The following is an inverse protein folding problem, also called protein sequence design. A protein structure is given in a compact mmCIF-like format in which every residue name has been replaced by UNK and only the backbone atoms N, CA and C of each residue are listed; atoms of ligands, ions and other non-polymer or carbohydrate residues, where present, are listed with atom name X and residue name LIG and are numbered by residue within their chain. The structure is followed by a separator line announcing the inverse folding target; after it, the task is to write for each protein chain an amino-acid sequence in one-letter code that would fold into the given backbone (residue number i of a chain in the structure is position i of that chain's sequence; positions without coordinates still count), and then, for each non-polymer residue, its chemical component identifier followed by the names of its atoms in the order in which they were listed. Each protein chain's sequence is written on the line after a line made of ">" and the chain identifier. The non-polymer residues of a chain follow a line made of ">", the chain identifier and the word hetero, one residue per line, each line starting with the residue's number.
data_IF_899925444855
#
_entry.id   IF_899925444855
#
_cell.length_a   1.000
_cell.length_b   1.000
_cell.length_c   1.000
_cell.angle_alpha   90.00
_cell.angle_beta   90.00
_cell.angle_gamma   90.00
#
_symmetry.space_group_name_H-M   'P 1'
#
loop_
_entity.id
_entity.type
_entity.pdbx_description
1 polymer ?
#
# COMPACT_ATOMS: atom_id res chain seq x y z
N UNK A 1 -8.20 -2.47 1.51
CA UNK A 1 -7.08 -3.03 2.04
C UNK A 1 -7.55 -4.03 3.13
N UNK A 2 -7.38 -5.30 3.29
CA UNK A 2 -7.22 -6.52 3.88
C UNK A 2 -6.42 -7.12 5.08
N UNK A 3 -5.16 -7.38 3.87
CA UNK A 3 -3.99 -7.66 5.14
C UNK A 3 -2.93 -6.35 4.82
N UNK A 4 -2.27 -5.90 5.39
CA UNK A 4 -1.54 -6.06 6.70
C UNK A 4 -2.99 -5.15 7.63
N UNK A 5 -3.14 -5.31 8.55
CA UNK A 5 -4.30 -4.43 9.46
C UNK A 5 -3.61 -3.23 10.57
N UNK A 6 -4.43 -2.79 10.75
CA UNK A 6 -4.29 -1.55 12.13
C UNK A 6 -3.22 -1.82 12.89
N UNK A 7 -2.30 -0.93 13.06
CA UNK A 7 -1.02 -1.43 13.62
C UNK A 7 -0.56 -2.34 14.16
N UNK A 8 -0.41 -3.75 12.83
CA UNK A 8 0.19 -4.81 12.47
C UNK A 8 1.89 -4.45 12.85
N UNK A 9 2.48 -5.83 13.44
CA UNK A 9 3.85 -5.39 13.14
C UNK A 9 4.17 -6.51 11.87
N UNK A 10 5.10 -5.33 11.26
CA UNK A 10 5.58 -6.11 9.95
C UNK A 10 7.22 -6.66 10.36
N UNK A 11 7.66 -7.34 9.49
CA UNK A 11 8.82 -7.62 9.08
C UNK A 11 9.18 -8.84 8.03
N UNK A 12 10.46 -8.68 7.36
CA UNK A 12 10.57 -9.30 6.52
C UNK A 12 10.20 -9.27 4.96
N UNK A 13 9.61 -10.06 4.33
CA UNK A 13 8.58 -9.65 3.23
C UNK A 13 7.40 -9.97 3.74
N UNK A 14 6.20 -9.25 3.33
CA UNK A 14 5.05 -9.26 3.94
C UNK A 14 4.07 -8.99 2.44
N UNK A 15 2.96 -10.39 2.25
CA UNK A 15 2.36 -10.08 1.39
C UNK A 15 1.26 -8.80 1.60
N UNK A 16 0.71 -7.86 0.36
CA UNK A 16 0.02 -7.07 0.77
C UNK A 16 -1.30 -7.61 0.59
N UNK A 17 -2.76 -7.47 0.93
CA UNK A 17 -3.67 -8.28 0.27
C UNK A 17 -5.43 -7.58 0.66
N UNK A 18 -6.19 -7.18 -0.93
CA UNK A 18 -7.21 -6.24 -0.90
C UNK A 18 -7.79 -6.39 -2.25
N UNK A 19 -8.55 -5.29 -2.34
CA UNK A 19 -9.46 -5.22 -3.71
C UNK A 19 -8.92 -3.62 -4.49
N UNK A 20 -8.71 -3.94 -5.59
CA UNK A 20 -8.12 -2.80 -6.07
C UNK A 20 -8.68 -2.81 -7.91
N UNK A 21 -9.97 -2.64 -7.89
CA UNK A 21 -10.83 -2.34 -8.90
C UNK A 21 -11.51 -1.10 -8.98
N UNK A 22 -11.80 -1.09 -10.17
CA UNK A 22 -12.79 0.19 -10.71
C UNK A 22 -13.19 -0.13 -12.47
N UNK A 23 -14.50 0.73 -12.51
CA UNK A 23 -14.77 0.32 -13.78
C UNK A 23 -14.44 0.99 -14.81
N UNK A 24 -13.67 2.11 -14.69
CA UNK A 24 -12.90 2.22 -16.03
C UNK A 24 -11.32 2.35 -15.40
N UNK A 25 -10.90 1.28 -15.04
CA UNK A 25 -9.68 1.05 -14.23
C UNK A 25 -8.23 1.50 -15.33
N UNK A 26 -7.52 1.78 -14.93
CA UNK A 26 -6.20 1.87 -15.58
C UNK A 26 -5.34 1.05 -15.05
N UNK A 27 -4.72 1.10 -13.63
CA UNK A 27 -3.59 0.31 -12.71
C UNK A 27 -3.91 0.78 -11.26
N UNK A 28 -3.10 0.07 -10.39
CA UNK A 28 -2.90 0.49 -9.13
C UNK A 28 -1.57 0.60 -8.36
N UNK A 29 -1.54 1.41 -7.75
CA UNK A 29 -0.08 1.60 -6.65
C UNK A 29 -0.39 1.33 -5.07
N UNK A 30 0.91 0.46 -4.73
CA UNK A 30 1.37 0.75 -3.54
C UNK A 30 2.15 1.57 -3.02
N UNK A 31 2.04 2.31 -1.91
CA UNK A 31 3.31 3.31 -1.33
C UNK A 31 2.69 3.08 -0.24
N UNK A 32 4.33 3.58 0.53
CA UNK A 32 4.72 3.50 1.67
C UNK A 32 4.75 5.03 2.38
N UNK A 33 5.03 5.37 3.03
CA UNK A 33 5.36 6.59 4.18
C UNK A 33 5.92 6.43 5.91
N UNK A 34 6.69 6.56 6.19
CA UNK A 34 6.68 7.15 7.63
C UNK A 34 6.00 7.82 8.28
N UNK A 35 5.00 7.45 9.47
CA UNK A 35 3.77 7.98 9.59
C UNK A 35 4.04 9.36 10.43
N UNK A 36 5.26 9.80 10.82
CA UNK A 36 5.56 10.40 12.03
C UNK A 36 7.06 11.62 10.85
N UNK A 37 6.34 12.27 9.62
CA UNK A 37 7.55 13.03 9.14
C UNK A 37 6.86 14.64 9.11
N UNK A 38 7.62 15.89 9.15
CA UNK A 38 6.79 17.01 9.12
C UNK A 38 6.34 17.20 7.52
N UNK A 39 7.08 16.66 6.48
CA UNK A 39 6.35 16.46 5.23
C UNK A 39 6.48 14.83 4.78
N UNK A 40 5.29 14.26 4.60
CA UNK A 40 4.62 12.78 3.81
C UNK A 40 4.98 12.47 2.41
N UNK A 41 5.99 12.22 2.31
CA UNK A 41 6.57 11.09 1.01
C UNK A 41 6.01 10.16 0.74
N UNK A 42 5.06 9.70 -0.06
CA UNK A 42 5.14 8.29 -0.50
C UNK A 42 5.80 8.08 -1.34
N UNK A 43 6.32 6.64 -1.19
CA UNK A 43 6.81 5.92 -1.69
C UNK A 43 6.12 5.04 -2.72
N UNK A 44 7.06 4.48 -3.64
CA UNK A 44 6.47 3.67 -4.46
C UNK A 44 6.96 2.38 -4.43
N UNK A 45 6.23 0.99 -3.79
CA UNK A 45 6.66 -0.42 -4.11
C UNK A 45 6.51 -1.36 -4.78
N UNK A 46 4.83 -1.35 -4.89
CA UNK A 46 4.60 -2.37 -6.29
C UNK A 46 3.16 -2.02 -6.32
N UNK A 47 2.71 -2.67 -7.55
CA UNK A 47 1.62 -1.98 -8.27
C UNK A 47 1.01 -2.80 -9.54
N UNK A 48 -0.16 -2.69 -10.31
CA UNK A 48 -0.21 -3.55 -11.48
C UNK A 48 -1.19 -3.10 -12.52
N UNK A 49 -1.50 -3.33 -13.51
CA UNK A 49 -2.35 -2.71 -14.67
C UNK A 49 -3.45 -3.76 -14.83
N UNK A 50 -3.67 -5.05 -13.47
CA UNK A 50 -5.06 -5.93 -13.79
C UNK A 50 -5.17 -5.51 -11.98
N UNK A 51 -6.94 -5.66 -12.76
CA UNK A 51 -7.87 -5.56 -11.47
C UNK A 51 -7.83 -6.86 -10.61
N UNK A 52 -7.87 -6.60 -8.84
CA UNK A 52 -7.33 -7.98 -8.18
C UNK A 52 -8.51 -7.41 -7.43
N UNK A 53 -9.53 -8.59 -6.96
CA UNK A 53 -10.54 -8.36 -5.95
C UNK A 53 -10.06 -9.69 -4.88
N UNK A 54 -9.93 -9.63 -3.60
CA UNK A 54 -9.99 -10.01 -2.51
C UNK A 54 -8.81 -10.87 -2.66
N UNK A 55 -7.46 -10.37 -3.60
CA UNK A 55 -6.19 -11.39 -3.28
C UNK A 55 -4.67 -10.43 -3.28
N UNK A 56 -4.24 -11.00 -3.47
CA UNK A 56 -2.60 -10.27 -3.32
C UNK A 56 -2.34 -9.09 -4.24
N UNK A 57 -2.16 -7.79 -3.47
CA UNK A 57 -1.79 -6.61 -4.48
C UNK A 57 -0.52 -6.37 -4.50
N UNK A 58 0.50 -6.82 -4.07
CA UNK A 58 2.05 -6.83 -3.94
C UNK A 58 2.63 -7.29 -2.48
N UNK A 59 3.95 -7.08 -2.67
CA UNK A 59 4.84 -7.59 -1.61
C UNK A 59 5.90 -6.12 -1.15
N UNK A 60 5.61 -6.37 0.28
CA UNK A 60 6.34 -5.03 0.77
C UNK A 60 7.48 -5.75 1.52
N UNK A 61 8.69 -5.49 0.96
CA UNK A 61 10.27 -5.88 1.61
C UNK A 61 10.31 -4.53 2.59
N UNK A 62 10.04 -5.01 3.93
CA UNK A 62 10.44 -4.38 5.00
C UNK A 62 12.00 -4.20 5.66
N UNK A 63 13.21 -5.29 4.90
CA UNK A 63 14.36 -5.51 5.38
C UNK A 63 15.20 -4.21 5.03
N UNK A 64 14.81 -3.55 3.91
CA UNK A 64 15.05 -1.83 3.93
C UNK A 64 14.86 -0.97 4.54
N UNK A 65 13.86 -1.26 5.19
CA UNK A 65 12.41 0.00 6.16
C UNK A 65 13.44 0.11 7.24
N UNK A 66 13.87 1.01 7.88
CA UNK A 66 14.35 1.68 9.31
C UNK A 66 13.08 1.16 10.41
N UNK A 67 13.40 0.78 11.51
CA UNK A 67 11.90 0.11 12.59
C UNK A 67 11.16 1.87 12.78
N UNK A 68 9.62 1.29 12.90
CA UNK A 68 9.19 2.95 12.97
C UNK A 68 7.82 2.38 12.43
N UNK A 69 6.80 3.35 12.57
CA UNK A 69 5.40 3.24 12.15
C UNK A 69 5.14 4.01 10.84
N UNK A 70 4.68 3.15 10.37
CA UNK A 70 4.47 3.45 8.11
C UNK A 70 2.82 3.48 8.61
N UNK A 71 3.03 4.20 7.02
CA UNK A 71 0.97 4.47 6.95
C UNK A 71 1.25 3.75 5.05
N UNK A 72 1.04 2.30 5.09
CA UNK A 72 0.36 1.83 3.65
C UNK A 72 -0.63 2.56 3.27
N UNK A 73 -0.44 2.44 1.90
CA UNK A 73 -1.42 2.92 1.00
C UNK A 73 -1.90 2.07 -0.07
N UNK A 74 -2.82 1.70 -0.78
CA UNK A 74 -3.18 1.83 -1.89
C UNK A 74 -3.80 2.44 -2.79
N UNK A 75 -3.85 2.87 -4.19
CA UNK A 75 -4.39 4.12 -5.07
C UNK A 75 -4.74 3.24 -6.30
N UNK A 76 -5.96 3.39 -6.77
CA UNK A 76 -6.50 2.80 -8.01
C UNK A 76 -6.64 4.28 -8.60
N UNK A 77 -5.95 3.66 -10.15
CA UNK A 77 -6.37 4.95 -10.85
C UNK A 77 -6.64 4.65 -12.00
N UNK A 78 -7.95 5.91 -12.40
CA UNK A 78 -8.51 5.18 -13.59
C UNK A 78 -8.00 5.73 -15.08
N UNK A 79 -8.59 5.58 -16.00
CA UNK A 79 -8.03 5.77 -17.36
C UNK A 79 -8.28 7.27 -17.79
N UNK A 80 -8.50 7.94 -17.07
CA UNK A 80 -8.55 9.81 -16.72
C UNK A 80 -7.32 10.10 -16.11
N UNK A 81 -6.98 9.26 -15.43
CA UNK A 81 -5.88 9.34 -14.29
C UNK A 81 -6.25 9.69 -12.95
N UNK A 82 -7.56 10.03 -12.54
CA UNK A 82 -8.37 10.33 -11.40
C UNK A 82 -8.56 9.25 -10.37
N UNK A 83 -8.32 9.73 -9.54
CA UNK A 83 -8.02 8.32 -8.15
C UNK A 83 -9.02 8.84 -7.16
N UNK A 84 -9.94 7.69 -6.51
CA UNK A 84 -11.00 7.87 -4.97
C UNK A 84 -9.49 7.85 -4.33
N UNK A 85 -10.39 8.68 -3.28
CA UNK A 85 -9.55 8.52 -1.83
C UNK A 85 -8.49 7.20 -1.42
N UNK A 86 -7.71 7.22 -1.31
CA UNK A 86 -6.78 6.00 -1.43
C UNK A 86 -7.00 5.51 0.26
N UNK A 87 -7.30 3.80 0.44
CA UNK A 87 -7.58 3.50 1.48
C UNK A 87 -5.86 2.95 2.18
N UNK A 88 -6.00 3.92 3.04
CA UNK A 88 -4.81 3.32 4.02
C UNK A 88 -4.57 2.82 5.01
N UNK A 89 -3.62 2.17 5.58
CA UNK A 89 -3.29 1.67 7.21
C UNK A 89 -2.25 1.77 7.90
N UNK A 90 -2.24 2.10 9.07
CA UNK A 90 -0.81 2.18 9.85
C UNK A 90 -0.66 1.09 9.88
N UNK A 91 0.72 0.84 9.90
CA UNK A 91 1.39 -0.36 10.70
C UNK A 91 2.98 -0.07 11.35
N UNK A 92 3.35 -1.13 12.13
CA UNK A 92 4.90 -1.04 12.43
C UNK A 92 5.79 -1.74 12.21
N UNK A 93 6.95 -0.99 11.84
CA UNK A 93 7.66 -2.22 11.05
C UNK A 93 9.15 -2.28 12.69
N UNK A 94 9.25 -3.76 12.78
CA UNK A 94 9.82 -4.54 13.72
C UNK A 94 10.96 -5.17 12.27
N UNK A 95 12.21 -5.23 12.37
CA UNK A 95 13.18 -5.99 11.91
C UNK A 95 13.85 -6.37 12.97
#
# INVERSE_FOLDING_TARGET
>A
MTSPGVNQVLSGVVGVTGTATHETFQYYKLEYAPARMPVVVFVYFDGANAQVQGGLLGNLDTRGLANGVYTLRVIVVDQTGNFPPPCQVTVTIQN
#
